data_IF_438418345921
#
_entry.id   IF_438418345921
#
_cell.length_a   1.000
_cell.length_b   1.000
_cell.length_c   1.000
_cell.angle_alpha   90.00
_cell.angle_beta   90.00
_cell.angle_gamma   90.00
#
_symmetry.space_group_name_H-M   'P 1'
#
loop_
_entity.id
_entity.type
_entity.pdbx_description
1 polymer ?
#
# COMPACT_ATOMS: atom_id res chain seq x y z
N UNK A 1 -7.57 7.27 8.43
CA UNK A 1 -6.41 6.56 8.04
C UNK A 1 -5.43 6.89 7.26
N UNK A 2 -4.72 6.81 6.81
CA UNK A 2 -3.27 7.33 5.77
C UNK A 2 -2.77 5.68 5.35
N UNK A 3 -2.61 5.62 4.04
CA UNK A 3 -1.92 4.27 3.23
C UNK A 3 -0.99 4.97 2.76
N UNK A 4 -0.01 4.23 2.17
CA UNK A 4 0.96 4.69 1.32
C UNK A 4 1.52 3.51 0.30
N UNK A 5 1.07 3.86 -1.27
CA UNK A 5 1.61 3.04 -1.92
C UNK A 5 2.86 3.36 -2.67
N UNK A 6 3.92 2.62 -2.72
CA UNK A 6 5.16 2.31 -3.16
C UNK A 6 4.75 1.96 -4.49
N UNK A 7 4.92 2.71 -5.49
CA UNK A 7 5.23 2.30 -7.11
C UNK A 7 6.02 2.15 -7.73
N UNK A 8 5.72 2.53 -9.28
CA UNK A 8 6.36 3.27 -10.15
C UNK A 8 5.89 3.36 -11.46
N UNK A 9 5.59 4.08 -12.14
CA UNK A 9 4.81 4.40 -13.51
C UNK A 9 5.54 2.97 -14.23
N UNK A 10 4.42 1.91 -15.24
CA UNK A 10 4.84 1.04 -15.99
C UNK A 10 4.67 -0.23 -15.01
N UNK A 11 4.34 -0.05 -13.72
CA UNK A 11 4.69 -1.58 -13.07
C UNK A 11 2.97 -2.38 -12.73
N UNK A 12 2.86 -3.20 -13.18
CA UNK A 12 1.72 -3.54 -13.38
C UNK A 12 0.62 -4.01 -12.21
N UNK A 13 1.45 -4.68 -11.54
CA UNK A 13 1.22 -5.45 -10.00
C UNK A 13 0.88 -3.98 -9.13
N UNK A 14 1.96 -3.16 -9.45
CA UNK A 14 1.63 -1.85 -8.51
C UNK A 14 0.04 -1.23 -8.84
N UNK A 15 -0.15 -1.42 -10.32
CA UNK A 15 -1.75 -0.70 -10.88
C UNK A 15 -2.67 -1.68 -10.19
N UNK A 16 -2.75 -2.66 -10.37
CA UNK A 16 -3.63 -4.36 -9.90
C UNK A 16 -3.52 -4.11 -7.96
N UNK A 17 -2.90 -3.35 -7.73
CA UNK A 17 -2.96 -2.88 -6.39
C UNK A 17 -3.83 -1.64 -6.00
N UNK A 18 -3.55 -0.79 -6.31
CA UNK A 18 -3.89 0.43 -6.61
C UNK A 18 -5.63 0.18 -6.73
N UNK A 19 -6.19 -0.38 -8.31
CA UNK A 19 -7.27 -0.73 -8.69
C UNK A 19 -8.59 -1.55 -7.15
N UNK A 20 -7.51 -2.50 -6.40
CA UNK A 20 -8.01 -3.37 -5.50
C UNK A 20 -8.40 -2.00 -4.55
N UNK A 21 -7.51 -1.56 -3.93
CA UNK A 21 -7.41 -0.53 -2.72
C UNK A 21 -8.69 0.05 -2.91
N UNK A 22 -8.23 1.21 -4.06
CA UNK A 22 -9.54 1.73 -4.82
C UNK A 22 -11.37 1.10 -4.34
N UNK A 23 -11.15 -0.03 -4.90
CA UNK A 23 -12.76 -0.88 -3.98
C UNK A 23 -13.30 -0.98 -3.21
N UNK A 24 -12.37 -1.35 -2.13
CA UNK A 24 -12.12 -1.39 -0.81
C UNK A 24 -13.11 -0.29 -0.49
N UNK A 25 -14.15 -0.85 0.62
CA UNK A 25 -15.64 0.23 0.75
C UNK A 25 -15.64 0.01 2.48
N UNK A 26 -15.24 -1.12 2.89
CA UNK A 26 -15.74 -1.05 4.66
C UNK A 26 -14.41 -0.63 5.82
N UNK A 27 -13.54 0.34 5.16
CA UNK A 27 -12.43 1.03 5.49
C UNK A 27 -12.63 2.38 5.17
N UNK A 28 -12.29 3.14 5.73
CA UNK A 28 -12.03 4.52 5.59
C UNK A 28 -10.27 4.83 5.38
N UNK A 29 -10.08 5.13 4.36
CA UNK A 29 -8.69 5.72 4.49
C UNK A 29 -7.99 6.45 3.45
N UNK A 30 -7.58 7.08 3.37
CA UNK A 30 -6.32 7.98 2.05
C UNK A 30 -5.35 7.27 2.12
N UNK A 31 -5.54 7.50 0.22
CA UNK A 31 -4.13 6.57 -0.34
C UNK A 31 -3.20 7.54 -0.91
N UNK A 32 -2.11 7.44 -0.72
CA UNK A 32 -0.94 8.07 -1.09
C UNK A 32 0.09 7.08 -1.66
N UNK A 33 0.29 7.43 -3.59
CA UNK A 33 0.94 6.83 -4.31
C UNK A 33 2.26 7.41 -4.16
N UNK A 34 3.16 7.01 -4.56
CA UNK A 34 4.28 7.36 -4.34
C UNK A 34 5.18 6.84 -5.21
N UNK A 35 5.54 7.47 -6.09
CA UNK A 35 6.63 7.17 -7.24
C UNK A 35 8.04 6.91 -6.48
N UNK A 36 8.54 5.32 -6.27
CA UNK A 36 9.82 5.72 -6.03
C UNK A 36 11.08 6.22 -6.83
N UNK A 37 10.86 6.64 -8.06
CA UNK A 37 11.60 7.41 -9.11
C UNK A 37 12.05 8.79 -8.47
N UNK A 38 11.10 9.50 -7.20
CA UNK A 38 10.73 10.90 -7.68
C UNK A 38 12.40 11.00 -6.20
N UNK A 39 12.40 10.03 -5.44
CA UNK A 39 13.24 10.35 -4.37
C UNK A 39 14.30 9.01 -4.31
N UNK A 40 15.37 9.51 -4.10
CA UNK A 40 16.48 8.12 -4.11
C UNK A 40 16.43 7.49 -3.04
N UNK A 41 16.49 7.66 -1.84
CA UNK A 41 15.76 6.82 -0.88
C UNK A 41 14.82 5.97 -0.80
N UNK A 42 13.72 6.68 -1.37
CA UNK A 42 12.92 5.39 -1.93
C UNK A 42 12.78 4.78 -2.82
N UNK A 43 13.92 4.84 -4.10
CA UNK A 43 14.52 3.86 -4.97
C UNK A 43 15.46 3.15 -4.66
N UNK A 44 16.09 3.24 -3.71
CA UNK A 44 17.16 2.14 -2.66
C UNK A 44 16.52 1.49 -2.00
N UNK A 45 15.28 1.69 -1.52
CA UNK A 45 14.73 0.54 -0.76
C UNK A 45 14.07 0.02 -1.18
N UNK A 46 13.34 0.44 -2.23
CA UNK A 46 12.08 0.04 -2.65
C UNK A 46 11.67 -0.87 -4.32
N UNK A 47 13.17 -0.57 -5.23
CA UNK A 47 13.25 -0.87 -5.99
C UNK A 47 12.91 -2.17 -6.48
N UNK A 48 13.13 -3.17 -5.37
CA UNK A 48 12.66 -4.54 -5.84
C UNK A 48 12.01 -5.46 -5.64
N UNK A 49 11.01 -4.29 -4.25
CA UNK A 49 10.14 -4.63 -3.32
C UNK A 49 8.91 -4.46 -3.79
N UNK A 50 8.79 -2.92 -4.96
CA UNK A 50 7.09 -2.67 -5.25
C UNK A 50 6.59 -3.49 -6.08
N UNK A 51 5.30 -3.67 -5.95
CA UNK A 51 4.39 -2.43 -4.66
C UNK A 51 4.03 -3.03 -3.54
N UNK A 52 5.01 -1.84 -2.59
CA UNK A 52 4.78 -1.84 -0.91
C UNK A 52 3.85 -1.05 -0.46
N UNK A 53 3.07 -1.88 0.44
CA UNK A 53 1.98 -1.00 1.40
C UNK A 53 2.00 -0.92 2.20
N UNK A 54 1.85 0.89 3.06
CA UNK A 54 2.19 0.79 4.40
C UNK A 54 1.58 1.82 5.31
N UNK A 55 1.06 1.42 6.25
CA UNK A 55 0.19 2.59 6.66
C UNK A 55 1.44 3.40 7.79
N UNK A 56 0.66 4.96 7.22
CA UNK A 56 1.02 6.26 7.46
C UNK A 56 0.94 6.39 9.22
N UNK A 57 1.99 6.48 10.02
CA UNK A 57 1.56 6.42 11.69
C UNK A 57 2.42 7.92 12.03
N UNK A 58 1.87 8.40 13.31
CA UNK A 58 2.50 9.57 13.32
C UNK A 58 4.20 10.43 13.47
N UNK A 59 4.86 8.61 13.64
CA UNK A 59 6.24 8.80 13.81
C UNK A 59 6.82 7.66 13.08
N UNK A 60 6.60 6.94 11.96
CA UNK A 60 7.18 6.05 10.95
C UNK A 60 5.91 5.79 10.28
N UNK A 61 6.31 4.93 9.02
CA UNK A 61 5.57 4.02 8.70
C UNK A 61 5.66 2.53 8.32
N UNK A 62 4.63 2.11 8.37
CA UNK A 62 4.56 0.44 9.02
C UNK A 62 4.06 -0.68 8.02
N UNK A 63 5.15 -1.17 7.08
CA UNK A 63 5.00 -2.10 6.12
C UNK A 63 3.85 -3.00 6.83
N UNK A 64 2.63 -3.29 5.56
CA UNK A 64 1.95 -4.59 5.57
C UNK A 64 2.26 -5.51 4.93
N UNK A 65 1.35 -6.80 5.42
CA UNK A 65 1.86 -8.03 4.94
C UNK A 65 1.63 -7.77 3.70
N UNK A 66 2.47 -8.55 2.15
CA UNK A 66 2.33 -8.75 0.98
C UNK A 66 1.20 -9.49 0.78
N UNK A 67 0.16 -9.20 0.07
CA UNK A 67 -0.82 -10.65 -0.28
C UNK A 67 -0.07 -10.99 -1.68
N UNK A 68 -0.93 -11.73 -2.72
CA UNK A 68 -1.08 -12.50 -4.06
C UNK A 68 -1.53 -11.04 -4.76
N UNK A 69 -0.82 -10.76 -6.19
CA UNK A 69 -1.97 -10.26 -6.68
C UNK A 69 -2.67 -10.48 -7.37
N UNK A 70 -3.19 -12.32 -7.24
CA UNK A 70 -4.34 -12.64 -7.39
C UNK A 70 -5.53 -12.34 -6.57
N UNK A 71 -5.17 -11.86 -5.19
CA UNK A 71 -6.26 -11.69 -3.81
C UNK A 71 -7.40 -10.95 -4.47
N UNK A 72 -8.32 -11.20 -3.87
CA UNK A 72 -9.92 -10.97 -3.93
C UNK A 72 -9.54 -8.98 -3.19
N UNK A 73 -10.54 -8.22 -3.64
CA UNK A 73 -10.48 -7.13 -2.62
C UNK A 73 -11.14 -7.88 -0.83
N UNK A 74 -12.13 -8.80 -0.61
CA UNK A 74 -12.39 -9.64 -0.08
C UNK A 74 -11.03 -9.53 0.81
N UNK A 75 -10.27 -10.20 0.25
CA UNK A 75 -9.00 -10.51 1.05
C UNK A 75 -8.13 -9.34 1.14
N UNK A 76 -7.73 -8.85 0.27
CA UNK A 76 -7.43 -7.55 0.71
C UNK A 76 -7.77 -6.70 1.95
N UNK A 77 -8.96 -6.85 2.57
CA UNK A 77 -10.02 -6.02 3.66
C UNK A 77 -9.58 -6.40 4.27
N UNK A 78 -9.97 -8.03 4.42
CA UNK A 78 -9.02 -8.88 5.35
C UNK A 78 -7.70 -8.46 5.83
N UNK A 79 -6.87 -8.48 4.99
CA UNK A 79 -5.36 -8.36 5.74
C UNK A 79 -5.64 -6.73 6.31
N UNK A 80 -6.48 -5.76 5.83
CA UNK A 80 -6.12 -4.71 6.37
C UNK A 80 -6.48 -4.46 7.31
N UNK A 81 -7.72 -5.15 7.80
CA UNK A 81 -8.67 -4.95 8.94
C UNK A 81 -7.64 -5.70 9.94
N UNK A 82 -6.70 -6.65 9.44
CA UNK A 82 -6.46 -7.39 10.81
C UNK A 82 -4.91 -6.38 11.11
N UNK A 83 -4.03 -5.87 10.11
CA UNK A 83 -2.91 -5.27 9.95
C UNK A 83 -3.08 -4.43 10.94
N UNK A 84 -4.05 -3.29 10.18
CA UNK A 84 -4.11 -1.65 10.38
C UNK A 84 -4.09 -1.21 11.77
N UNK A 85 -3.43 -0.44 12.21
CA UNK A 85 -3.65 0.15 13.47
C UNK A 85 -4.44 1.26 13.74
N UNK A 86 -5.53 1.15 14.66
CA UNK A 86 -6.49 3.02 15.31
C UNK A 86 -5.57 3.37 15.86
N UNK A 87 -5.55 4.82 15.51
CA UNK A 87 -4.87 5.98 16.15
C UNK A 87 -5.66 6.33 16.75
N UNK A 88 -5.94 6.50 18.12
CA UNK A 88 -6.79 6.92 19.33
C UNK A 88 -6.03 8.39 19.90
#
# INVERSE_FOLDING_TARGET
MQLILYSKPGCHLCEGLQEKLERVSNIDFELEIRDINAREDWFSAYQYEIPVLCQKLPNTEKPLPRISPRATVAKLEQMLQKNLRTLE
#
